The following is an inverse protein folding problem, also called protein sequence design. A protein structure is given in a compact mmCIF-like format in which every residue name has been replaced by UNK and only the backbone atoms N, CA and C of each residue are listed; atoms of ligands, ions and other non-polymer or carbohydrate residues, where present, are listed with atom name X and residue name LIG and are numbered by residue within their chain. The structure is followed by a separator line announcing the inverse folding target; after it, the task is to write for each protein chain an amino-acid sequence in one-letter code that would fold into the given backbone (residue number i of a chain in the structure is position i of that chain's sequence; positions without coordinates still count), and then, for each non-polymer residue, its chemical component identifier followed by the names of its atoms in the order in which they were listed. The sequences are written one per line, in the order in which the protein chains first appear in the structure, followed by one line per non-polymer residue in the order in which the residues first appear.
data_IF_633837289749
#
_entry.id   IF_633837289749
#
_cell.length_a   1.000
_cell.length_b   1.000
_cell.length_c   1.000
_cell.angle_alpha   90.00
_cell.angle_beta   90.00
_cell.angle_gamma   90.00
#
_symmetry.space_group_name_H-M   'P 1'
#
loop_
_entity.id
_entity.type
_entity.pdbx_description
1 polymer ?
#
# COMPACT_ATOMS: atom_id res chain seq x y z
N UNK A 1 41.99 49.34 -41.34
CA UNK A 1 40.84 49.66 -42.29
C UNK A 1 39.59 49.29 -41.62
N UNK A 2 38.51 50.08 -40.89
CA UNK A 2 37.77 50.55 -42.06
C UNK A 2 36.70 49.55 -43.28
N UNK A 3 35.72 49.38 -43.21
CA UNK A 3 34.98 50.54 -43.97
C UNK A 3 33.60 49.67 -43.26
N UNK A 4 32.45 50.84 -42.73
CA UNK A 4 30.63 50.55 -42.98
C UNK A 4 30.17 49.80 -44.74
N UNK A 5 28.94 49.59 -44.23
CA UNK A 5 28.27 49.01 -45.24
C UNK A 5 26.88 49.16 -45.02
N UNK A 6 26.00 50.60 -45.23
CA UNK A 6 24.53 50.56 -45.20
C UNK A 6 24.17 50.44 -46.49
N UNK A 7 22.99 49.84 -46.16
CA UNK A 7 21.57 50.27 -47.23
C UNK A 7 20.94 48.88 -46.97
N UNK A 8 19.21 49.21 -46.32
CA UNK A 8 18.42 50.34 -46.62
C UNK A 8 17.53 50.27 -47.98
N UNK A 9 16.11 49.93 -47.53
CA UNK A 9 14.97 49.90 -48.59
C UNK A 9 14.61 48.95 -49.75
N UNK A 10 13.39 48.68 -49.64
CA UNK A 10 12.42 49.26 -50.22
C UNK A 10 11.10 48.28 -50.89
N UNK A 11 9.90 49.28 -49.90
CA UNK A 11 8.27 48.65 -49.62
C UNK A 11 8.15 48.21 -50.88
N UNK A 12 6.57 47.64 -50.98
CA UNK A 12 5.32 47.51 -52.11
C UNK A 12 4.35 46.62 -51.49
N UNK A 13 2.91 47.25 -50.86
CA UNK A 13 1.99 46.42 -50.54
C UNK A 13 1.20 46.07 -51.70
N UNK A 14 0.28 45.22 -51.58
CA UNK A 14 -0.53 44.62 -52.00
C UNK A 14 -1.84 43.74 -51.13
N UNK A 15 -3.25 44.79 -51.59
CA UNK A 15 -4.46 44.88 -51.36
C UNK A 15 -4.89 43.60 -50.80
N UNK A 16 -5.96 43.79 -49.72
CA UNK A 16 -7.02 43.04 -48.89
C UNK A 16 -7.81 42.70 -50.36
N UNK A 17 -8.22 41.88 -50.33
CA UNK A 17 -9.54 41.13 -51.37
C UNK A 17 -10.64 40.41 -50.22
N UNK A 18 -11.85 40.95 -50.32
CA UNK A 18 -13.07 40.88 -49.89
C UNK A 18 -13.65 39.78 -50.78
N UNK A 19 -14.44 38.65 -50.00
CA UNK A 19 -15.23 37.79 -50.55
C UNK A 19 -16.63 37.95 -49.45
N UNK A 20 -17.86 37.74 -49.88
CA UNK A 20 -18.86 38.33 -49.17
C UNK A 20 -19.82 36.97 -48.65
N UNK A 21 -20.50 36.92 -47.63
CA UNK A 21 -21.75 36.14 -47.49
C UNK A 21 -21.46 34.73 -46.91
N UNK A 22 -21.81 34.82 -45.11
CA UNK A 22 -22.25 33.76 -44.66
C UNK A 22 -23.15 34.28 -43.28
N UNK A 23 -24.26 33.52 -43.31
CA UNK A 23 -24.73 34.09 -42.26
C UNK A 23 -24.74 34.30 -40.99
N UNK A 24 -25.51 35.32 -40.36
CA UNK A 24 -25.70 35.45 -39.20
C UNK A 24 -26.26 34.46 -38.43
N UNK A 25 -26.33 33.93 -37.59
CA UNK A 25 -27.40 33.35 -36.30
C UNK A 25 -27.51 34.54 -35.57
N UNK A 26 -28.72 35.07 -35.08
CA UNK A 26 -29.04 36.24 -34.41
C UNK A 26 -28.99 35.48 -32.72
N UNK A 27 -28.74 36.43 -31.88
CA UNK A 27 -28.63 36.73 -30.08
C UNK A 27 -28.95 35.18 -29.96
N UNK A 28 -28.26 34.39 -28.89
CA UNK A 28 -28.56 34.30 -27.54
C UNK A 28 -27.09 35.05 -26.72
N UNK A 29 -27.28 35.64 -25.96
CA UNK A 29 -25.60 35.81 -25.40
C UNK A 29 -26.28 35.61 -23.79
N UNK A 30 -26.99 34.29 -23.40
CA UNK A 30 -27.40 34.32 -22.07
C UNK A 30 -25.98 33.53 -21.35
N UNK A 31 -26.00 34.67 -20.44
CA UNK A 31 -24.96 34.35 -19.49
C UNK A 31 -25.26 33.14 -18.58
N UNK A 32 -24.28 32.33 -18.47
CA UNK A 32 -24.32 31.18 -18.21
C UNK A 32 -24.35 31.49 -16.23
N UNK A 33 -25.47 31.91 -15.61
CA UNK A 33 -25.68 31.97 -14.15
C UNK A 33 -25.28 29.95 -13.93
N UNK A 34 -24.93 29.87 -12.61
CA UNK A 34 -24.61 28.37 -11.95
C UNK A 34 -26.14 27.46 -12.19
N UNK A 35 -27.45 28.07 -12.22
CA UNK A 35 -28.36 27.79 -12.46
C UNK A 35 -28.99 26.52 -13.10
N UNK A 36 -28.44 26.65 -14.44
CA UNK A 36 -28.96 25.75 -15.52
C UNK A 36 -28.49 24.55 -15.52
N UNK A 37 -27.54 24.02 -14.57
CA UNK A 37 -26.89 22.71 -14.53
C UNK A 37 -27.99 21.69 -14.28
N UNK A 38 -28.80 21.20 -14.58
CA UNK A 38 -30.17 19.87 -14.18
C UNK A 38 -29.47 18.72 -14.65
N UNK A 39 -29.48 17.83 -13.48
CA UNK A 39 -29.15 16.67 -13.40
C UNK A 39 -29.99 15.95 -13.86
N UNK A 40 -28.90 15.10 -14.31
CA UNK A 40 -29.71 13.83 -15.89
C UNK A 40 -30.01 12.97 -14.56
N UNK A 41 -31.49 12.33 -14.87
CA UNK A 41 -31.95 11.18 -13.94
C UNK A 41 -31.26 9.62 -13.92
N UNK A 42 -30.99 9.10 -13.30
CA UNK A 42 -30.43 7.63 -13.38
C UNK A 42 -28.44 8.03 -13.59
N UNK A 43 -28.01 8.36 -12.28
CA UNK A 43 -26.98 9.12 -12.06
C UNK A 43 -25.85 7.66 -11.77
N UNK A 44 -24.40 7.50 -11.49
CA UNK A 44 -23.83 6.83 -10.62
C UNK A 44 -23.92 7.02 -9.01
N UNK A 45 -24.10 6.21 -8.60
CA UNK A 45 -23.88 5.37 -6.99
C UNK A 45 -22.80 6.73 -6.20
N UNK A 46 -21.71 6.77 -6.58
CA UNK A 46 -21.03 7.37 -6.18
C UNK A 46 -20.97 9.15 -6.47
N UNK A 47 -22.01 9.68 -7.30
CA UNK A 47 -22.79 10.92 -7.53
C UNK A 47 -23.37 11.25 -5.84
N UNK A 48 -22.71 12.77 -5.57
CA UNK A 48 -23.92 12.69 -4.63
C UNK A 48 -24.80 14.27 -5.06
N UNK A 49 -24.60 14.47 -5.37
CA UNK A 49 -25.73 15.81 -6.11
C UNK A 49 -26.50 16.19 -7.00
N UNK A 50 -25.87 15.32 -8.30
CA UNK A 50 -26.01 15.42 -9.64
C UNK A 50 -25.12 15.14 -10.39
N UNK A 51 -25.46 14.86 -11.55
CA UNK A 51 -25.02 14.20 -13.17
C UNK A 51 -25.34 14.95 -14.27
N UNK A 52 -24.19 14.96 -15.11
CA UNK A 52 -24.44 15.41 -16.10
C UNK A 52 -24.92 14.43 -17.84
N UNK A 53 -24.34 13.03 -17.42
CA UNK A 53 -24.53 11.89 -17.74
C UNK A 53 -24.94 10.70 -17.17
N UNK A 54 -25.68 9.93 -17.69
CA UNK A 54 -26.86 8.74 -16.60
C UNK A 54 -25.35 7.69 -16.53
N UNK A 55 -25.26 7.32 -15.39
CA UNK A 55 -24.40 6.03 -15.09
C UNK A 55 -22.94 6.31 -14.96
N UNK A 56 -22.68 7.15 -15.12
CA UNK A 56 -21.22 7.80 -15.71
C UNK A 56 -20.50 8.46 -14.50
N UNK A 57 -19.50 7.63 -13.72
CA UNK A 57 -18.61 8.18 -12.60
C UNK A 57 -17.97 9.25 -12.55
N UNK A 58 -17.43 9.81 -14.10
CA UNK A 58 -16.69 10.97 -14.35
C UNK A 58 -17.55 11.98 -14.34
N UNK A 59 -18.67 12.20 -14.32
CA UNK A 59 -20.11 12.87 -14.94
C UNK A 59 -20.70 13.57 -13.91
N UNK A 60 -20.34 13.17 -12.75
CA UNK A 60 -20.98 13.36 -10.82
C UNK A 60 -20.15 15.32 -11.08
N UNK A 61 -21.25 15.86 -10.92
CA UNK A 61 -20.91 17.32 -9.98
C UNK A 61 -19.95 17.38 -8.95
N UNK A 62 -20.07 16.55 -7.91
CA UNK A 62 -19.99 16.18 -6.64
C UNK A 62 -19.73 14.57 -6.49
N UNK A 63 -18.77 14.05 -5.50
CA UNK A 63 -18.89 12.73 -5.35
C UNK A 63 -19.00 12.83 -3.81
N UNK A 64 -19.59 11.20 -3.55
CA UNK A 64 -20.05 11.45 -2.52
C UNK A 64 -18.68 10.85 -1.61
N UNK A 65 -17.75 9.95 -1.95
CA UNK A 65 -16.49 9.50 -1.38
C UNK A 65 -15.79 10.16 -2.01
N UNK A 66 -14.37 9.94 -2.75
CA UNK A 66 -13.13 10.31 -3.54
C UNK A 66 -13.58 10.87 -4.77
N UNK A 67 -12.70 11.98 -4.88
CA UNK A 67 -12.39 12.77 -6.24
C UNK A 67 -11.20 11.57 -6.68
N UNK A 68 -11.27 11.36 -7.86
CA UNK A 68 -9.97 11.18 -8.31
C UNK A 68 -9.17 11.54 -9.83
N UNK A 69 -8.33 12.03 -9.87
CA UNK A 69 -7.74 13.12 -11.04
C UNK A 69 -8.00 11.76 -12.47
N UNK A 70 -8.33 12.52 -13.93
CA UNK A 70 -8.19 11.86 -14.71
C UNK A 70 -6.87 12.21 -15.39
N UNK A 71 -5.82 10.66 -15.47
CA UNK A 71 -4.72 10.72 -16.10
C UNK A 71 -4.34 11.44 -17.21
N UNK A 72 -5.63 11.38 -18.21
CA UNK A 72 -5.07 12.21 -19.79
C UNK A 72 -6.28 13.25 -19.97
N UNK A 73 -6.98 13.40 -19.00
CA UNK A 73 -8.17 14.88 -19.33
C UNK A 73 -8.36 15.26 -18.40
N UNK A 74 -8.72 16.92 -18.61
CA UNK A 74 -9.40 17.83 -17.24
C UNK A 74 -10.86 17.23 -16.77
N UNK A 75 -11.29 16.49 -15.49
CA UNK A 75 -11.52 16.27 -14.74
C UNK A 75 -11.59 15.65 -14.22
N UNK A 76 -12.82 15.01 -12.87
CA UNK A 76 -12.41 13.68 -12.34
C UNK A 76 -13.47 12.78 -12.27
N UNK A 77 -13.20 11.44 -11.39
CA UNK A 77 -14.01 10.18 -11.46
C UNK A 77 -14.47 10.15 -10.01
N UNK A 78 -15.78 9.72 -9.64
CA UNK A 78 -15.95 9.77 -8.12
C UNK A 78 -15.56 8.01 -7.88
N UNK A 79 -14.80 7.80 -6.83
CA UNK A 79 -14.43 6.25 -6.73
C UNK A 79 -14.51 5.94 -5.15
N UNK A 80 -14.71 4.77 -4.54
CA UNK A 80 -14.92 4.63 -3.33
C UNK A 80 -13.43 4.40 -2.85
N UNK A 81 -12.65 4.06 -3.68
CA UNK A 81 -11.14 3.58 -3.22
C UNK A 81 -10.42 4.23 -4.53
N UNK A 82 -9.03 5.10 -4.18
CA UNK A 82 -8.36 5.04 -5.32
C UNK A 82 -7.99 3.68 -5.99
N UNK A 83 -7.61 3.91 -7.21
CA UNK A 83 -6.76 3.25 -8.19
C UNK A 83 -5.76 2.50 -7.88
N UNK A 84 -4.79 1.16 -8.23
CA UNK A 84 -3.39 1.40 -8.87
C UNK A 84 -3.32 2.88 -9.66
N UNK A 85 -2.06 2.98 -8.97
CA UNK A 85 -1.14 4.29 -9.34
C UNK A 85 -1.71 5.85 -9.05
N UNK A 86 -2.36 5.23 -8.14
CA UNK A 86 -3.28 7.28 -7.56
C UNK A 86 -2.86 6.72 -5.64
N UNK A 87 -2.37 7.56 -4.96
CA UNK A 87 -2.40 7.65 -3.49
C UNK A 87 -3.56 8.36 -3.10
N UNK A 88 -3.95 8.50 -2.02
CA UNK A 88 -4.78 9.14 -1.30
C UNK A 88 -4.65 10.40 -0.32
N UNK A 89 -4.68 11.77 -0.79
CA UNK A 89 -4.33 12.66 -0.41
C UNK A 89 -5.73 13.66 0.06
N UNK A 90 -6.44 13.41 1.62
CA UNK A 90 -7.49 14.15 1.61
C UNK A 90 -8.66 12.84 1.36
N UNK A 91 -9.48 13.61 0.78
CA UNK A 91 -11.00 13.26 -0.27
C UNK A 91 -10.88 12.94 -1.55
N UNK A 92 -8.91 13.12 -1.53
CA UNK A 92 -8.66 13.59 -3.51
C UNK A 92 -7.53 12.43 -3.57
N UNK A 93 -7.65 11.45 -4.94
CA UNK A 93 -6.96 10.55 -5.59
C UNK A 93 -5.77 10.97 -6.36
N UNK A 94 -4.63 11.25 -5.88
CA UNK A 94 -3.27 12.12 -6.68
C UNK A 94 -3.06 10.85 -7.52
N UNK A 95 -2.60 11.13 -8.07
CA UNK A 95 -1.44 10.46 -9.23
C UNK A 95 -0.32 9.91 -8.62
N UNK A 96 0.15 9.22 -8.33
CA UNK A 96 2.02 8.52 -8.58
C UNK A 96 2.61 9.25 -9.25
N UNK A 97 4.12 9.27 -8.56
CA UNK A 97 5.34 9.45 -9.99
C UNK A 97 5.25 8.51 -11.05
N UNK A 98 5.79 8.31 -12.18
CA UNK A 98 5.71 7.50 -13.26
C UNK A 98 6.42 6.21 -12.62
N UNK A 99 7.27 6.37 -12.16
CA UNK A 99 7.96 5.30 -11.68
C UNK A 99 7.91 4.32 -10.21
N UNK A 100 6.86 4.95 -9.92
CA UNK A 100 6.06 4.06 -9.24
C UNK A 100 4.58 2.85 -9.39
N UNK A 101 4.51 1.62 -8.90
CA UNK A 101 2.63 1.19 -9.50
C UNK A 101 2.41 1.83 -8.36
N UNK A 102 2.46 1.53 -7.19
CA UNK A 102 1.49 2.14 -6.23
C UNK A 102 2.70 3.17 -5.43
N UNK A 103 2.21 4.05 -4.73
CA UNK A 103 2.72 5.10 -3.47
C UNK A 103 1.90 5.37 -2.65
N UNK A 104 2.75 5.87 -1.96
CA UNK A 104 1.82 6.44 0.10
C UNK A 104 1.76 8.18 -0.41
N UNK A 105 3.30 8.73 -1.11
CA UNK A 105 3.07 9.96 -1.87
C UNK A 105 3.29 10.40 -3.16
N UNK A 106 3.37 11.06 -3.58
CA UNK A 106 3.85 11.33 -5.14
C UNK A 106 5.19 10.82 -5.61
N UNK A 107 5.94 10.78 -4.38
CA UNK A 107 7.41 10.12 -4.81
C UNK A 107 8.01 9.03 -3.99
N UNK A 108 7.13 8.66 -3.45
CA UNK A 108 7.10 7.73 -1.86
C UNK A 108 6.38 6.27 -2.91
N UNK A 109 7.06 5.37 -3.45
CA UNK A 109 7.04 4.24 -3.68
C UNK A 109 6.48 3.40 -2.82
N UNK A 110 5.54 2.45 -2.87
CA UNK A 110 5.14 1.23 -1.88
C UNK A 110 5.62 0.00 -2.86
N UNK A 111 4.94 0.35 -4.08
CA UNK A 111 5.87 -1.20 -5.06
C UNK A 111 6.22 -0.45 -6.67
N UNK A 112 6.85 -1.24 -6.87
CA UNK A 112 7.95 -0.52 -7.98
C UNK A 112 6.75 -1.54 -9.56
N UNK A 113 7.38 -0.81 -10.48
CA UNK A 113 6.96 -1.63 -11.80
C UNK A 113 8.12 -2.92 -12.52
N UNK A 114 7.47 -3.54 -12.80
CA UNK A 114 8.43 -4.69 -13.00
C UNK A 114 9.32 -5.42 -12.07
N UNK A 115 10.51 -5.88 -12.18
CA UNK A 115 11.27 -6.61 -11.05
C UNK A 115 12.28 -5.45 -10.50
N UNK A 116 11.78 -4.58 -10.43
CA UNK A 116 12.63 -3.29 -9.80
C UNK A 116 12.65 -3.67 -8.26
N UNK A 117 13.57 -3.05 -7.56
CA UNK A 117 13.69 -3.27 -6.50
C UNK A 117 13.54 -1.90 -5.16
N UNK A 118 12.51 -2.12 -4.44
CA UNK A 118 12.06 -0.75 -3.53
C UNK A 118 13.19 -0.45 -2.47
N UNK A 119 14.01 0.73 -2.26
CA UNK A 119 14.51 0.88 -1.13
C UNK A 119 13.65 1.18 0.17
N UNK A 120 13.86 0.42 0.99
CA UNK A 120 13.10 -0.06 2.35
C UNK A 120 13.86 0.29 3.46
N UNK A 121 14.44 1.49 3.40
CA UNK A 121 15.42 1.80 4.49
C UNK A 121 14.91 3.42 4.90
N UNK A 122 13.90 3.63 5.94
CA UNK A 122 13.66 4.39 6.86
C UNK A 122 14.35 4.79 7.56
N UNK A 123 15.93 5.75 7.03
CA UNK A 123 16.55 6.32 7.71
C UNK A 123 17.68 7.68 7.25
N UNK A 124 17.47 8.56 8.55
CA UNK A 124 17.77 10.14 7.85
C UNK A 124 19.27 10.23 6.68
N UNK A 125 19.95 9.29 6.49
CA UNK A 125 21.02 9.06 5.60
C UNK A 125 20.39 8.47 4.04
N UNK A 126 19.39 8.31 4.19
CA UNK A 126 19.15 7.53 2.90
C UNK A 126 17.47 8.52 2.45
N UNK A 127 17.54 9.41 1.91
CA UNK A 127 16.41 10.28 1.15
C UNK A 127 16.12 9.58 0.24
N UNK A 128 16.66 8.18 -0.40
CA UNK A 128 15.84 7.90 -1.10
C UNK A 128 15.19 6.39 -0.92
N UNK A 129 14.52 6.42 0.36
CA UNK A 129 13.57 5.90 0.54
C UNK A 129 12.12 5.83 -0.14
N UNK A 130 11.63 4.64 -0.61
CA UNK A 130 10.65 4.43 -1.39
C UNK A 130 11.24 4.74 -3.04
N UNK A 131 12.21 4.43 -2.94
CA UNK A 131 12.47 4.88 -4.64
C UNK A 131 13.09 4.04 -5.09
N UNK A 132 12.67 3.24 -6.66
CA UNK A 132 12.46 2.43 -7.15
C UNK A 132 13.73 2.10 -8.54
N UNK A 133 14.86 0.97 -7.87
CA UNK A 133 16.29 0.85 -9.06
C UNK A 133 16.17 -0.23 -9.37
N UNK A 134 17.21 -0.44 -10.21
CA UNK A 134 17.33 -2.03 -10.79
C UNK A 134 18.61 -2.51 -10.32
N UNK A 135 19.01 -1.97 -9.23
CA UNK A 135 20.11 -2.44 -8.08
C UNK A 135 20.34 -1.70 -7.02
N UNK A 136 20.40 -2.01 -5.92
CA UNK A 136 20.99 -1.45 -4.80
C UNK A 136 22.09 -0.93 -5.00
N UNK A 137 22.21 0.42 -4.25
CA UNK A 137 23.24 1.75 -3.95
C UNK A 137 24.30 0.99 -2.93
N UNK A 138 25.42 1.17 -2.76
CA UNK A 138 26.35 0.82 -1.91
C UNK A 138 26.09 1.23 -0.72
N UNK A 139 26.26 -0.30 0.13
CA UNK A 139 25.91 -0.28 1.56
C UNK A 139 24.39 -0.84 1.74
N UNK A 140 23.70 -0.83 0.69
CA UNK A 140 22.35 -1.95 0.93
C UNK A 140 22.58 -3.31 0.09
N UNK A 141 22.10 -4.02 0.61
CA UNK A 141 21.52 -5.40 -0.01
C UNK A 141 20.08 -5.97 -0.51
N UNK A 142 20.10 -6.65 -1.49
CA UNK A 142 18.93 -7.10 -1.85
C UNK A 142 18.45 -7.96 -1.31
N UNK A 143 17.49 -8.56 -0.51
CA UNK A 143 16.59 -8.72 0.06
C UNK A 143 15.07 -9.42 -0.61
N UNK A 144 15.47 -10.63 -0.94
CA UNK A 144 14.49 -11.79 -2.02
C UNK A 144 13.55 -12.28 -0.97
N UNK A 145 13.42 -12.37 -0.01
CA UNK A 145 13.37 -13.25 1.03
C UNK A 145 11.57 -12.81 2.03
N UNK A 146 12.05 -11.84 2.48
CA UNK A 146 11.31 -10.92 3.69
C UNK A 146 10.37 -10.94 2.81
N UNK A 147 9.85 -10.44 1.88
CA UNK A 147 8.73 -9.87 1.06
C UNK A 147 8.54 -10.58 0.03
N UNK A 148 7.11 -11.77 -0.06
CA UNK A 148 7.22 -12.41 -1.25
C UNK A 148 6.52 -11.34 -2.52
N UNK A 149 6.19 -9.75 -2.43
CA UNK A 149 5.19 -9.31 -3.61
C UNK A 149 6.41 -8.63 -4.29
N UNK A 150 7.68 -8.29 -3.78
CA UNK A 150 8.56 -7.64 -4.42
C UNK A 150 9.97 -7.34 -3.59
N UNK A 151 11.12 -7.67 -4.13
CA UNK A 151 12.56 -7.93 -3.80
C UNK A 151 13.00 -6.20 -3.34
N UNK A 152 13.53 -6.23 -2.13
CA UNK A 152 13.97 -4.60 -1.15
C UNK A 152 15.39 -4.44 -0.86
N UNK A 153 15.66 -3.12 -0.80
CA UNK A 153 17.05 -2.53 -0.89
C UNK A 153 16.64 -2.41 0.84
N UNK A 154 17.70 -3.04 1.62
CA UNK A 154 17.37 -3.38 2.79
C UNK A 154 19.09 -2.97 3.32
N UNK A 155 19.50 -2.21 5.12
CA UNK A 155 21.14 -2.25 4.89
C UNK A 155 21.31 -3.53 5.65
N UNK A 156 22.89 -3.72 5.03
CA UNK A 156 23.68 -4.87 5.38
C UNK A 156 23.50 -4.95 6.87
N UNK A 157 23.68 -6.30 7.49
CA UNK A 157 23.34 -6.79 8.36
C UNK A 157 25.48 -5.73 9.02
N UNK A 158 25.31 -5.64 10.37
CA UNK A 158 26.12 -4.69 10.84
C UNK A 158 26.87 -5.97 11.85
N UNK A 159 28.01 -6.80 11.16
CA UNK A 159 28.90 -7.43 11.85
C UNK A 159 29.61 -7.19 12.93
N UNK A 160 29.98 -5.65 12.91
CA UNK A 160 30.94 -5.10 13.75
C UNK A 160 29.82 -4.83 15.24
N UNK A 161 30.67 -4.80 16.59
CA UNK A 161 30.31 -4.83 17.45
C UNK A 161 30.16 -3.20 17.89
N UNK A 162 29.03 -2.63 18.85
CA UNK A 162 28.52 -1.68 19.25
C UNK A 162 30.06 0.01 18.87
N UNK A 163 29.27 0.40 18.35
CA UNK A 163 30.41 1.66 18.17
C UNK A 163 31.61 1.78 17.05
N UNK A 164 30.80 0.62 16.13
CA UNK A 164 31.90 0.20 14.91
C UNK A 164 30.69 0.13 13.68
N UNK A 165 30.75 0.03 12.30
CA UNK A 165 30.41 -0.28 11.19
C UNK A 165 31.15 -0.79 10.30
N UNK A 166 30.81 -1.54 9.28
CA UNK A 166 31.35 -2.30 8.10
C UNK A 166 31.43 -1.78 7.38
N UNK A 167 32.63 -0.81 6.90
CA UNK A 167 33.17 -0.11 5.88
C UNK A 167 33.11 -0.59 4.51
N UNK A 168 33.22 -0.53 3.40
CA UNK A 168 33.52 -0.84 2.10
C UNK A 168 34.00 -2.19 1.79
N UNK A 169 35.52 -2.12 2.58
CA UNK A 169 36.69 -2.81 2.47
C UNK A 169 36.23 -4.47 3.74
N UNK A 170 34.81 -4.28 4.09
CA UNK A 170 34.69 -5.65 5.14
C UNK A 170 35.50 -5.53 6.24
N UNK A 171 36.15 -3.77 6.50
CA UNK A 171 36.67 -3.50 7.66
C UNK A 171 35.86 -2.58 8.69
N UNK A 172 35.69 -3.29 9.92
CA UNK A 172 35.34 -2.39 10.81
C UNK A 172 35.91 -1.44 11.29
N UNK A 173 35.19 0.00 10.95
CA UNK A 173 35.62 1.38 11.31
C UNK A 173 34.86 1.67 12.63
N UNK A 174 35.42 2.81 13.37
CA UNK A 174 34.63 3.68 14.44
C UNK A 174 33.26 4.41 14.13
N UNK A 175 32.59 3.83 14.38
CA UNK A 175 31.16 5.33 14.88
C UNK A 175 31.62 6.81 14.56
N UNK A 176 30.81 7.64 14.29
CA UNK A 176 31.10 9.07 14.61
C UNK A 176 30.65 9.32 16.71
N UNK A 177 31.06 9.94 16.64
CA UNK A 177 30.86 10.53 18.84
C UNK A 177 29.65 10.43 19.21
N UNK A 178 28.24 10.96 17.98
CA UNK A 178 26.64 11.37 18.04
C UNK A 178 26.67 9.89 17.71
N UNK A 179 27.13 8.68 17.70
CA UNK A 179 26.53 7.58 17.32
C UNK A 179 26.57 6.23 18.67
N UNK A 180 25.91 5.61 19.19
CA UNK A 180 26.03 4.30 20.01
C UNK A 180 26.00 3.52 18.70
N UNK A 181 25.60 3.33 17.99
CA UNK A 181 25.40 2.10 16.49
C UNK A 181 25.41 3.51 15.41
N UNK A 182 26.10 2.38 14.41
CA UNK A 182 25.85 3.28 12.89
C UNK A 182 25.79 1.93 11.96
N UNK A 183 25.40 2.77 10.78
CA UNK A 183 25.85 1.27 9.35
C UNK A 183 26.95 2.26 8.80
N UNK A 184 27.42 3.68 9.11
CA UNK A 184 27.90 4.33 8.32
C UNK A 184 28.90 5.29 8.67
N UNK A 185 29.67 6.49 7.92
CA UNK A 185 30.57 7.47 8.48
C UNK A 185 29.78 8.60 8.71
N UNK A 186 30.22 9.09 9.68
CA UNK A 186 29.29 10.82 10.46
C UNK A 186 28.34 10.28 11.25
N UNK A 187 27.73 11.52 11.70
CA UNK A 187 26.34 11.37 12.27
C UNK A 187 25.51 11.04 11.55
N UNK A 188 25.09 11.46 10.27
CA UNK A 188 23.66 10.72 9.55
C UNK A 188 23.68 9.47 9.64
N UNK A 189 24.47 8.72 10.06
CA UNK A 189 24.16 7.52 9.48
C UNK A 189 24.40 6.35 11.01
N UNK A 190 24.01 6.94 12.01
CA UNK A 190 23.46 6.73 13.26
C UNK A 190 21.79 5.75 13.56
N UNK A 191 22.33 4.52 13.50
CA UNK A 191 21.27 3.76 13.94
C UNK A 191 20.48 4.38 15.61
N UNK A 192 21.50 3.98 16.74
CA UNK A 192 21.16 4.86 17.94
C UNK A 192 21.96 5.93 18.28
N UNK A 193 21.63 6.87 19.15
CA UNK A 193 22.65 7.81 19.43
C UNK A 193 23.20 7.50 21.04
N UNK A 194 24.52 8.43 20.75
CA UNK A 194 25.28 8.04 21.80
C UNK A 194 24.84 8.98 23.32
N UNK A 195 25.15 8.48 24.39
CA UNK A 195 25.05 9.34 25.77
C UNK A 195 25.35 11.08 25.75
N UNK A 196 24.20 12.02 25.38
CA UNK A 196 24.21 13.32 25.39
C UNK A 196 23.71 13.58 24.21
N UNK A 197 23.13 13.00 23.70
CA UNK A 197 22.71 12.97 21.83
C UNK A 197 21.53 12.44 21.83
N UNK A 198 20.69 13.26 20.91
CA UNK A 198 19.11 13.21 20.41
C UNK A 198 18.69 13.42 19.09
N UNK A 199 17.51 13.02 18.19
CA UNK A 199 17.39 12.57 17.66
C UNK A 199 16.22 13.23 17.01
N UNK A 200 15.51 13.52 17.81
CA UNK A 200 13.60 13.88 17.90
C UNK A 200 12.78 14.66 17.04
N UNK A 201 14.00 16.08 16.81
CA UNK A 201 13.46 17.55 15.81
C UNK A 201 14.16 16.46 14.11
N UNK A 202 15.10 16.27 14.05
CA UNK A 202 16.09 16.04 12.93
C UNK A 202 16.23 14.68 12.66
N UNK A 203 15.94 13.87 13.02
CA UNK A 203 16.16 12.20 13.19
C UNK A 203 17.37 11.78 12.80
N UNK A 204 17.96 12.63 13.10
CA UNK A 204 19.97 12.45 12.86
C UNK A 204 20.38 13.06 14.61
N UNK A 205 21.35 11.95 14.89
CA UNK A 205 21.96 12.63 16.47
C UNK A 205 22.61 13.92 16.46
N UNK A 206 21.98 14.57 17.71
CA UNK A 206 22.68 15.62 17.69
C UNK A 206 22.86 16.16 18.97
N UNK A 207 23.78 17.01 19.53
CA UNK A 207 24.12 17.29 20.93
C UNK A 207 23.11 17.46 22.04
N UNK A 208 22.44 17.30 23.07
CA UNK A 208 21.30 17.85 23.93
C UNK A 208 21.63 19.20 24.40
N UNK A 209 20.50 19.93 24.41
CA UNK A 209 20.57 21.30 24.42
C UNK A 209 20.85 21.57 26.09
N UNK A 210 21.61 22.46 26.32
CA UNK A 210 21.97 22.97 27.62
C UNK A 210 20.54 23.74 28.18
N UNK A 211 20.69 23.87 29.89
CA UNK A 211 19.51 24.75 30.27
C UNK A 211 19.18 26.42 29.67
N UNK A 212 18.57 26.65 28.95
CA UNK A 212 18.03 27.72 28.73
C UNK A 212 18.65 28.21 26.87
N UNK A 213 19.09 26.89 26.09
CA UNK A 213 19.60 27.32 24.74
C UNK A 213 18.48 26.64 23.71
N UNK A 214 18.42 27.34 22.82
CA UNK A 214 17.05 26.69 21.78
C UNK A 214 17.42 25.86 20.89
N UNK A 215 16.60 25.06 20.48
CA UNK A 215 17.45 24.01 19.19
C UNK A 215 17.61 24.73 18.36
N UNK A 216 17.01 25.62 17.53
CA UNK A 216 17.15 26.40 16.65
C UNK A 216 17.93 27.34 15.90
N UNK A 217 18.57 27.98 17.33
CA UNK A 217 19.26 28.60 17.61
C UNK A 217 20.81 27.96 17.46
N UNK A 218 21.15 26.99 18.69
CA UNK A 218 21.99 26.34 19.17
C UNK A 218 22.45 24.86 18.58
N UNK A 219 21.11 24.66 17.30
CA UNK A 219 21.47 23.28 16.88
C UNK A 219 21.54 22.20 17.46
N UNK A 220 21.00 21.73 18.47
CA UNK A 220 20.89 21.21 19.70
C UNK A 220 19.28 20.10 20.08
N UNK A 221 19.64 19.12 20.40
CA UNK A 221 18.32 18.90 20.58
C UNK A 221 17.36 18.39 22.05
N UNK A 222 16.35 18.45 22.26
CA UNK A 222 15.26 18.36 23.66
C UNK A 222 15.50 16.78 23.88
N UNK A 223 16.67 16.19 24.73
CA UNK A 223 16.67 14.95 25.25
C UNK A 223 15.43 15.07 26.51
N UNK A 224 15.20 15.98 26.93
CA UNK A 224 14.14 15.71 27.95
C UNK A 224 12.63 15.00 27.71
N UNK A 225 12.69 14.84 26.51
CA UNK A 225 11.35 14.60 25.44
C UNK A 225 11.16 12.73 25.48
N UNK A 226 11.60 12.22 26.38
CA UNK A 226 11.14 10.63 26.14
C UNK A 226 9.82 10.74 25.22
N UNK A 227 9.59 10.06 24.06
CA UNK A 227 8.42 9.94 23.40
C UNK A 227 7.71 8.86 23.99
N UNK A 228 6.68 8.08 24.35
CA UNK A 228 6.35 7.08 24.69
C UNK A 228 6.73 6.32 23.35
N UNK A 229 7.02 5.05 23.94
CA UNK A 229 7.36 4.29 22.81
C UNK A 229 5.92 3.98 21.28
N UNK A 230 6.36 4.42 20.42
CA UNK A 230 5.23 3.86 19.18
C UNK A 230 5.78 2.29 19.13
N UNK A 231 4.58 2.20 19.96
CA UNK A 231 4.77 0.33 19.57
C UNK A 231 4.57 -0.46 18.80
N UNK A 232 6.23 -0.97 18.39
CA UNK A 232 6.44 -2.01 17.58
C UNK A 232 5.74 -3.41 18.53
N UNK A 233 4.51 -4.00 17.55
CA UNK A 233 3.86 -4.54 17.96
C UNK A 233 4.67 -6.35 17.91
N UNK A 234 5.35 -6.18 19.83
CA UNK A 234 5.75 -7.16 20.09
C UNK A 234 4.65 -8.42 20.07
N UNK A 235 5.08 -9.48 19.37
CA UNK A 235 3.80 -10.43 18.75
C UNK A 235 3.59 -11.18 20.43
N UNK A 236 3.48 -10.95 21.47
CA UNK A 236 3.12 -11.83 22.74
C UNK A 236 2.02 -11.35 23.27
N UNK A 237 0.86 -11.12 22.60
CA UNK A 237 -0.52 -11.13 22.92
C UNK A 237 -1.17 -12.88 22.49
N UNK A 238 -1.01 -13.14 21.13
CA UNK A 238 -1.48 -14.50 20.95
C UNK A 238 -1.28 -15.46 21.88
N UNK A 239 -0.28 -16.03 22.53
CA UNK A 239 -0.02 -17.20 23.73
C UNK A 239 -1.17 -16.84 24.69
N UNK A 240 -1.57 -15.84 25.41
CA UNK A 240 -2.37 -15.47 26.29
C UNK A 240 -4.03 -15.96 25.97
N UNK A 241 -4.15 -15.29 24.27
CA UNK A 241 -5.28 -15.86 24.09
C UNK A 241 -5.80 -17.35 23.66
N UNK A 242 -4.76 -18.37 23.16
CA UNK A 242 -4.89 -19.82 22.74
C UNK A 242 -5.09 -20.33 24.33
N UNK A 243 -4.27 -19.82 25.35
CA UNK A 243 -4.87 -20.52 26.69
C UNK A 243 -5.79 -19.80 27.46
N UNK A 244 -6.34 -18.98 27.27
CA UNK A 244 -7.92 -18.89 27.38
C UNK A 244 -8.99 -19.87 26.52
N UNK A 245 -9.00 -19.70 25.78
CA UNK A 245 -9.84 -20.05 24.40
C UNK A 245 -9.97 -21.78 24.95
N UNK A 246 -8.55 -22.28 25.05
CA UNK A 246 -8.38 -24.20 25.34
C UNK A 246 -9.04 -24.00 26.58
N UNK A 247 -8.60 -23.35 27.79
CA UNK A 247 -9.74 -23.02 29.42
C UNK A 247 -11.03 -23.10 28.88
N UNK A 248 -11.47 -22.54 28.02
CA UNK A 248 -12.70 -22.02 28.04
C UNK A 248 -13.76 -23.86 27.12
N UNK A 249 -12.91 -24.18 26.48
CA UNK A 249 -13.42 -25.31 25.86
C UNK A 249 -13.16 -26.89 26.73
N UNK A 250 -12.05 -26.44 27.50
CA UNK A 250 -12.33 -27.89 28.59
C UNK A 250 -13.19 -27.75 29.63
N UNK A 251 -13.89 -26.16 30.06
CA UNK A 251 -15.10 -26.31 30.70
C UNK A 251 -16.32 -26.53 30.43
N UNK A 252 -16.50 -26.66 29.12
CA UNK A 252 -17.83 -26.70 28.27
C UNK A 252 -17.48 -28.00 27.67
N UNK A 253 -16.60 -28.82 27.17
CA UNK A 253 -16.04 -29.79 27.65
C UNK A 253 -16.96 -30.66 29.04
N UNK A 254 -16.68 -30.59 29.74
CA UNK A 254 -16.73 -31.11 31.51
C UNK A 254 -18.20 -30.79 31.77
N UNK A 255 -18.79 -29.43 31.49
CA UNK A 255 -19.86 -29.06 31.77
C UNK A 255 -21.14 -29.72 30.62
N UNK A 256 -20.59 -30.03 29.47
CA UNK A 256 -21.67 -31.17 28.62
C UNK A 256 -21.26 -32.96 28.60
N UNK A 257 -19.88 -33.41 28.98
CA UNK A 257 -20.34 -34.52 30.17
C UNK A 257 -20.81 -34.65 31.19
N UNK A 258 -20.80 -33.49 32.70
CA UNK A 258 -21.79 -33.56 33.08
C UNK A 258 -23.26 -33.54 32.83
N UNK A 259 -23.49 -33.12 31.74
CA UNK A 259 -25.03 -32.70 31.44
C UNK A 259 -25.54 -34.41 31.11
N UNK A 260 -24.13 -34.75 29.98
CA UNK A 260 -24.60 -36.49 29.66
C UNK A 260 -24.35 -37.49 30.59
N UNK A 261 -23.86 -37.49 31.92
CA UNK A 261 -23.80 -38.41 33.07
C UNK A 261 -25.51 -38.10 34.07
N UNK A 262 -25.94 -36.85 34.13
CA UNK A 262 -27.18 -36.30 34.39
C UNK A 262 -28.25 -36.86 33.94
N UNK A 263 -28.18 -36.51 32.14
CA UNK A 263 -29.39 -37.20 31.44
C UNK A 263 -29.23 -38.35 30.80
N UNK A 264 -28.72 -39.24 31.55
CA UNK A 264 -28.31 -40.99 31.29
C UNK A 264 -29.45 -41.88 32.32
N UNK A 265 -30.37 -40.88 32.42
CA UNK A 265 -31.59 -41.47 32.97
C UNK A 265 -32.89 -41.00 32.50
N UNK A 266 -33.04 -41.29 31.34
CA UNK A 266 -34.42 -41.50 30.85
C UNK A 266 -34.56 -42.35 29.86
N UNK A 267 -35.26 -43.26 29.10
CA UNK A 267 -35.45 -43.93 28.09
C UNK A 267 -36.26 -43.21 27.33
N UNK A 268 -35.79 -42.97 25.74
CA UNK A 268 -36.49 -42.46 24.88
C UNK A 268 -36.74 -43.95 23.58
N UNK A 269 -37.97 -43.64 23.69
CA UNK A 269 -38.37 -45.11 22.26
C UNK A 269 -38.18 -43.99 21.14
N UNK A 270 -36.72 -44.70 20.41
CA UNK A 270 -37.00 -43.85 18.99
C UNK A 270 -37.86 -44.90 17.77
N UNK A 271 -38.90 -44.59 17.26
CA UNK A 271 -39.50 -44.65 16.23
C UNK A 271 -38.97 -45.01 15.15
N UNK A 272 -38.78 -46.34 14.29
CA UNK A 272 -38.23 -46.93 13.12
C UNK A 272 -38.93 -46.13 12.53
N UNK A 273 -37.97 -45.39 11.40
CA UNK A 273 -37.98 -44.96 10.17
C UNK A 273 -37.75 -45.79 9.28
N UNK A 274 -38.74 -46.23 7.90
CA UNK A 274 -38.63 -47.62 7.27
C UNK A 274 -37.17 -47.97 6.75
N UNK A 275 -36.79 -49.06 7.12
CA UNK A 275 -35.74 -50.06 6.08
C UNK A 275 -36.21 -49.89 4.76
N UNK A 276 -35.37 -49.32 3.76
CA UNK A 276 -34.95 -49.94 2.80
C UNK A 276 -34.77 -51.37 2.37
N UNK A 277 -35.48 -52.25 1.80
CA UNK A 277 -35.34 -53.84 1.50
C UNK A 277 -35.22 -54.21 0.50
N UNK A 278 -33.98 -54.55 -0.27
CA UNK A 278 -33.80 -54.50 -1.75
C UNK A 278 -33.87 -56.18 -2.14
N UNK A 279 -34.96 -56.43 -2.00
CA UNK A 279 -35.60 -57.97 -1.95
C UNK A 279 -36.83 -58.80 -2.74
N UNK A 280 -37.28 -58.20 -3.41
CA UNK A 280 -37.82 -58.97 -4.80
C UNK A 280 -37.74 -58.12 -6.17
N UNK A 281 -37.76 -58.74 -7.18
CA UNK A 281 -36.96 -58.21 -8.26
C UNK A 281 -39.07 -57.87 -9.19
N UNK A 282 -39.17 -57.07 -9.37
CA UNK A 282 -39.75 -56.60 -10.67
C UNK A 282 -39.67 -55.46 -11.15
N UNK A 283 -38.52 -54.89 -11.87
CA UNK A 283 -38.39 -54.28 -13.24
C UNK A 283 -39.10 -52.88 -13.04
N UNK A 284 -38.21 -51.79 -12.84
CA UNK A 284 -38.04 -50.36 -13.87
C UNK A 284 -36.99 -49.73 -13.81
N UNK A 285 -36.03 -49.81 -14.82
CA UNK A 285 -35.62 -49.12 -15.10
C UNK A 285 -35.19 -47.50 -15.00
N UNK A 286 -34.03 -46.70 -14.72
CA UNK A 286 -32.79 -47.29 -14.57
C UNK A 286 -31.70 -45.89 -13.81
N UNK A 287 -30.54 -45.94 -12.57
CA UNK A 287 -29.98 -47.24 -12.94
C UNK A 287 -29.29 -47.32 -11.05
N UNK A 288 -28.37 -48.29 -11.09
CA UNK A 288 -28.01 -48.38 -9.79
C UNK A 288 -27.13 -47.81 -8.90
N UNK A 289 -27.40 -47.62 -7.73
CA UNK A 289 -26.78 -47.08 -6.45
C UNK A 289 -25.32 -47.12 -6.11
N UNK A 290 -25.02 -46.45 -4.58
CA UNK A 290 -24.18 -46.40 -4.27
C UNK A 290 -23.45 -48.19 -3.42
N UNK A 291 -22.16 -48.32 -2.88
CA UNK A 291 -21.75 -47.75 -1.71
C UNK A 291 -19.85 -48.03 -1.36
N UNK A 292 -19.62 -46.93 -0.22
CA UNK A 292 -19.26 -47.62 0.47
C UNK A 292 -17.25 -48.25 0.63
N UNK A 293 -16.23 -47.14 1.32
CA UNK A 293 -15.34 -47.67 2.06
C UNK A 293 -14.16 -48.28 1.61
N UNK A 294 -12.97 -47.56 2.44
CA UNK A 294 -11.55 -48.50 2.80
C UNK A 294 -10.79 -48.67 2.51
N UNK A 295 -9.90 -48.22 2.84
CA UNK A 295 -8.39 -48.19 3.45
C UNK A 295 -7.45 -48.85 1.94
N UNK A 296 -6.28 -47.92 2.38
CA UNK A 296 -4.81 -48.14 1.75
C UNK A 296 -4.10 -49.73 1.04
N UNK A 297 -2.68 -48.94 1.13
CA UNK A 297 -1.70 -49.71 0.58
C UNK A 297 -1.04 -50.08 -1.06
N UNK A 298 -0.59 -49.34 -1.67
CA UNK A 298 0.89 -49.23 -2.06
C UNK A 298 1.28 -50.86 -2.93
N UNK A 299 1.22 -50.58 -4.69
CA UNK A 299 2.80 -50.67 -4.81
C UNK A 299 2.48 -50.20 -6.15
N UNK A 300 4.04 -50.31 -6.80
CA UNK A 300 4.40 -49.77 -8.31
C UNK A 300 4.04 -51.27 -9.26
N UNK A 301 3.99 -50.41 -10.46
CA UNK A 301 4.78 -51.19 -11.88
C UNK A 301 3.90 -51.23 -12.88
N UNK A 302 4.00 -49.97 -13.92
CA UNK A 302 5.14 -50.12 -15.36
C UNK A 302 4.64 -51.65 -16.23
N UNK A 303 4.09 -51.21 -17.58
CA UNK A 303 3.77 -51.65 -18.48
C UNK A 303 2.75 -52.44 -18.58
N UNK A 304 1.29 -53.02 -19.40
CA UNK A 304 2.39 -53.23 -21.05
C UNK A 304 1.15 -52.42 -21.72
N UNK A 305 1.88 -52.71 -23.54
CA UNK A 305 0.79 -52.29 -24.48
C UNK A 305 0.08 -53.74 -24.81
N UNK A 306 -0.85 -53.31 -25.70
CA UNK A 306 -1.05 -53.93 -27.04
C UNK A 306 -2.17 -52.68 -27.42
#
# INVERSE_FOLDING_TARGET
MRVLGLAQSVERGARAREVPGSRKPDHLSDGLTFSDFRSVGDCHDECATGCTEPRSSSACFTCKHLTQTLRNRAGFKCVTRCDDGYYLDGDNCRICSVHCKTCSASEVCETCPGAQLIIDVAHYGHFDHGTCVDQCPMGLIADYQTNLIQARCVLKENMCGEGFYLAVQNKCTLCDEACKTCHGAGPLFCDTCAEGYGNVSVGYCRPCCKTGQQPEVYHCEDCTLKRPLYRSHASSSLFWSFIWVILIVMIMALIGFGFMWCFKEDGIEYTKLSHYNSAQDRVRILDSESDSDGEEIFNSRLRTEI
#
